data_IF_791123130201
#
_entry.id   IF_791123130201
#
_cell.length_a   1.000
_cell.length_b   1.000
_cell.length_c   1.000
_cell.angle_alpha   90.00
_cell.angle_beta   90.00
_cell.angle_gamma   90.00
#
_symmetry.space_group_name_H-M   'P 1'
#
loop_
_entity.id
_entity.type
_entity.pdbx_description
1 polymer ?
#
# COMPACT_ATOMS: atom_id res chain seq x y z
N UNK A 1 16.90 -6.61 78.99
CA UNK A 1 16.80 -5.67 77.92
C UNK A 1 17.15 -5.76 76.72
N UNK A 2 16.22 -5.77 75.92
CA UNK A 2 16.15 -6.64 74.56
C UNK A 2 15.96 -5.44 74.00
N UNK A 3 16.76 -5.14 72.73
CA UNK A 3 17.42 -4.13 71.36
C UNK A 3 16.74 -4.74 70.35
N UNK A 4 15.75 -4.20 69.80
CA UNK A 4 14.90 -4.17 68.43
C UNK A 4 15.53 -3.86 67.45
N UNK A 5 15.82 -4.33 66.56
CA UNK A 5 16.42 -3.62 65.09
C UNK A 5 15.46 -3.94 64.17
N UNK A 6 14.76 -2.51 64.17
CA UNK A 6 14.18 -2.21 62.92
C UNK A 6 14.93 -2.48 61.81
N UNK A 7 14.55 -3.46 60.95
CA UNK A 7 14.87 -3.47 59.38
C UNK A 7 14.27 -2.41 58.39
N UNK A 8 14.91 -1.34 58.18
CA UNK A 8 13.92 -0.40 56.85
C UNK A 8 13.84 -1.37 55.47
N UNK A 9 13.03 -1.81 54.98
CA UNK A 9 12.73 -2.33 53.77
C UNK A 9 12.73 -1.24 53.04
N UNK A 10 13.78 -1.20 52.15
CA UNK A 10 13.43 -0.30 50.72
C UNK A 10 13.14 -1.01 49.84
N UNK A 11 11.72 -0.69 49.63
CA UNK A 11 11.10 -0.26 47.99
C UNK A 11 11.99 0.28 46.80
N UNK A 12 12.72 -0.42 45.79
CA UNK A 12 13.07 0.28 44.57
C UNK A 12 12.27 -0.15 43.51
N UNK A 13 11.10 1.11 43.73
CA UNK A 13 10.41 1.28 42.60
C UNK A 13 11.41 1.16 41.02
N UNK A 14 11.52 -0.02 40.35
CA UNK A 14 11.52 -0.20 39.27
C UNK A 14 10.89 0.91 37.81
N UNK A 15 11.42 2.19 38.13
CA UNK A 15 10.20 2.78 36.52
C UNK A 15 11.12 1.90 35.54
N UNK A 16 9.95 0.98 34.82
CA UNK A 16 10.41 0.67 33.75
C UNK A 16 10.05 1.54 32.49
N UNK A 17 11.25 1.95 31.70
CA UNK A 17 11.46 2.49 30.79
C UNK A 17 10.38 1.81 29.58
N UNK A 18 9.54 2.35 29.10
CA UNK A 18 8.61 1.64 27.60
C UNK A 18 9.46 2.41 27.12
N UNK A 19 10.46 1.48 26.50
CA UNK A 19 10.79 1.97 25.31
C UNK A 19 9.79 1.57 24.31
N UNK A 20 9.34 2.54 23.37
CA UNK A 20 8.31 2.36 22.34
C UNK A 20 9.54 1.84 21.60
N UNK A 21 9.76 0.75 21.18
CA UNK A 21 9.87 -0.20 19.91
C UNK A 21 8.70 0.11 19.06
N UNK A 22 8.60 1.58 18.15
CA UNK A 22 8.27 1.38 16.96
C UNK A 22 8.69 0.73 15.66
N UNK A 23 8.79 -0.74 16.10
CA UNK A 23 8.42 -1.42 14.90
C UNK A 23 7.62 -1.20 13.71
N UNK A 24 8.61 -0.64 12.39
CA UNK A 24 7.95 -0.32 11.57
C UNK A 24 6.72 -1.20 11.00
N UNK A 25 5.20 -1.25 10.84
CA UNK A 25 4.70 -2.22 10.67
C UNK A 25 4.94 -1.88 9.34
N UNK A 26 5.08 -3.39 8.73
CA UNK A 26 5.14 -3.82 7.53
C UNK A 26 3.80 -3.74 6.72
N UNK A 27 3.38 -2.79 6.04
CA UNK A 27 2.29 -2.99 5.11
C UNK A 27 2.27 -3.61 4.11
N UNK A 28 1.73 -4.75 4.16
CA UNK A 28 1.77 -5.66 2.87
C UNK A 28 0.45 -6.12 2.40
N UNK A 29 -0.21 -5.21 2.54
CA UNK A 29 -1.80 -5.33 1.67
C UNK A 29 -1.73 -5.53 0.33
N UNK A 30 -2.54 -6.00 -0.20
CA UNK A 30 -2.98 -6.09 -1.54
C UNK A 30 -4.42 -6.07 -1.89
N UNK A 31 -4.34 -5.03 -2.99
CA UNK A 31 -5.90 -4.56 -2.86
C UNK A 31 -6.18 -4.71 -4.62
N UNK A 32 -6.67 -5.38 -4.74
CA UNK A 32 -7.19 -5.34 -6.50
C UNK A 32 -8.03 -4.34 -6.94
N UNK A 33 -7.52 -3.89 -8.28
CA UNK A 33 -7.97 -2.83 -9.57
C UNK A 33 -8.34 -4.03 -10.80
N UNK A 34 -9.38 -3.98 -10.81
CA UNK A 34 -9.71 -4.88 -12.47
C UNK A 34 -9.94 -3.72 -13.30
N UNK A 35 -9.33 -4.06 -14.54
CA UNK A 35 -8.91 -3.72 -15.86
C UNK A 35 -10.71 -4.24 -16.39
N UNK A 36 -11.85 -3.49 -16.54
CA UNK A 36 -12.77 -3.48 -17.34
C UNK A 36 -13.11 -3.16 -18.72
N UNK A 37 -14.11 -3.41 -19.28
CA UNK A 37 -14.25 -3.16 -20.68
C UNK A 37 -13.75 -1.47 -21.22
N UNK A 38 -13.88 -0.54 -20.39
CA UNK A 38 -13.67 0.86 -20.69
C UNK A 38 -13.60 1.73 -19.35
N UNK A 39 -13.41 1.08 -18.44
CA UNK A 39 -13.23 1.56 -16.78
C UNK A 39 -12.27 0.95 -15.62
N UNK A 40 -11.68 1.53 -14.52
CA UNK A 40 -10.72 0.72 -13.70
C UNK A 40 -11.58 0.30 -12.80
N UNK A 41 -11.59 -0.70 -11.74
CA UNK A 41 -12.93 -0.55 -11.32
C UNK A 41 -12.03 -1.56 -9.40
N UNK A 42 -12.01 -0.57 -8.08
CA UNK A 42 -11.81 0.76 -8.05
C UNK A 42 -11.45 1.43 -8.90
N UNK A 43 -11.85 2.94 -9.57
CA UNK A 43 -10.82 3.56 -10.00
C UNK A 43 -10.25 4.76 -8.94
N UNK A 44 -10.52 4.49 -7.88
CA UNK A 44 -9.78 5.24 -6.39
C UNK A 44 -9.59 4.45 -5.22
N UNK A 45 -8.35 3.91 -5.17
CA UNK A 45 -7.68 3.64 -3.88
C UNK A 45 -6.85 4.21 -3.49
N UNK A 46 -6.69 3.95 -1.83
CA UNK A 46 -5.67 4.53 -0.95
C UNK A 46 -4.98 3.42 -0.38
N UNK A 47 -4.13 3.36 -0.16
CA UNK A 47 -2.74 2.60 0.59
C UNK A 47 -1.87 3.33 1.31
N UNK A 48 -1.51 2.29 1.74
CA UNK A 48 0.02 2.48 2.92
C UNK A 48 1.07 2.04 1.91
N UNK A 49 2.28 3.20 2.51
CA UNK A 49 3.72 2.91 1.86
C UNK A 49 4.16 1.27 1.83
N UNK A 50 4.78 0.75 0.79
CA UNK A 50 4.91 -1.00 1.07
C UNK A 50 4.00 -2.19 0.68
N UNK A 51 2.08 -1.67 0.18
CA UNK A 51 1.36 -2.38 0.16
C UNK A 51 1.24 -2.39 -1.77
N UNK A 52 0.72 -3.10 -1.99
CA UNK A 52 0.19 -4.02 -3.32
C UNK A 52 -1.18 -3.67 -4.14
N UNK A 53 -0.76 -3.05 -5.29
CA UNK A 53 -1.89 -2.80 -6.25
C UNK A 53 -1.99 -4.15 -7.17
N UNK A 54 -3.06 -4.73 -7.37
CA UNK A 54 -3.21 -6.15 -8.27
C UNK A 54 -3.40 -5.78 -9.21
N UNK A 55 -3.37 -5.28 -10.23
CA UNK A 55 -4.56 -4.77 -11.48
C UNK A 55 -4.70 -6.02 -12.05
N UNK A 56 -6.10 -6.32 -12.25
CA UNK A 56 -6.35 -7.60 -13.06
C UNK A 56 -6.97 -7.34 -13.91
N UNK A 57 -6.44 -7.59 -15.25
CA UNK A 57 -6.51 -7.72 -16.75
C UNK A 57 -7.30 -8.53 -17.22
N UNK A 58 -8.33 -8.50 -17.90
CA UNK A 58 -9.09 -9.21 -18.86
C UNK A 58 -9.78 -8.92 -20.09
N UNK A 59 -9.89 -9.25 -20.84
CA UNK A 59 -9.56 -8.60 -22.41
C UNK A 59 -11.21 -7.76 -22.59
N UNK A 60 -11.14 -6.78 -23.40
CA UNK A 60 -12.15 -5.71 -23.07
C UNK A 60 -12.87 -6.56 -24.28
N UNK A 61 -14.32 -6.01 -24.59
CA UNK A 61 -15.17 -6.99 -25.43
C UNK A 61 -14.82 -7.05 -26.49
N UNK A 62 -14.10 -6.17 -27.14
CA UNK A 62 -14.21 -6.01 -28.54
C UNK A 62 -12.38 -6.98 -28.87
N UNK A 63 -11.80 -7.98 -27.76
CA UNK A 63 -10.83 -8.33 -27.34
C UNK A 63 -9.55 -7.65 -27.28
N UNK A 64 -9.39 -6.08 -27.58
CA UNK A 64 -8.61 -5.30 -26.94
C UNK A 64 -8.08 -5.22 -25.71
N UNK A 65 -6.54 -5.28 -25.38
CA UNK A 65 -5.89 -5.42 -23.74
C UNK A 65 -5.73 -3.92 -23.57
N UNK A 66 -5.66 -3.91 -22.13
CA UNK A 66 -5.40 -2.70 -21.23
C UNK A 66 -3.78 -2.48 -21.16
N UNK A 67 -3.40 -1.31 -20.85
CA UNK A 67 -2.34 -1.08 -20.21
C UNK A 67 -2.44 0.64 -18.79
N UNK A 68 -1.82 0.00 -17.87
CA UNK A 68 -1.50 1.03 -16.92
C UNK A 68 0.02 1.87 -17.00
N UNK A 69 -0.67 3.07 -17.61
CA UNK A 69 0.56 4.10 -17.82
C UNK A 69 0.30 5.25 -16.55
N UNK A 70 1.27 5.04 -15.25
CA UNK A 70 1.35 6.26 -14.63
C UNK A 70 1.82 7.67 -15.08
N UNK A 71 1.25 8.58 -14.51
CA UNK A 71 1.58 10.00 -15.02
C UNK A 71 3.50 10.33 -14.55
N UNK A 72 4.42 10.65 -14.97
CA UNK A 72 5.66 11.03 -15.00
C UNK A 72 5.75 11.45 -13.35
N UNK A 73 5.17 10.88 -12.34
CA UNK A 73 5.21 11.01 -10.60
C UNK A 73 6.74 10.86 -10.40
N UNK A 74 7.73 11.50 -9.28
CA UNK A 74 8.62 10.97 -8.61
C UNK A 74 8.09 10.04 -7.52
N UNK A 75 8.86 8.51 -8.15
CA UNK A 75 8.20 7.11 -6.78
C UNK A 75 6.93 6.50 -7.74
N UNK A 76 6.64 6.85 -8.73
CA UNK A 76 5.68 5.69 -9.15
C UNK A 76 6.27 4.54 -9.98
N UNK A 77 5.43 3.59 -9.58
CA UNK A 77 5.72 1.76 -10.14
C UNK A 77 6.32 1.81 -11.86
N UNK A 78 6.77 0.99 -12.15
CA UNK A 78 6.64 0.67 -13.22
C UNK A 78 5.37 0.51 -14.36
N UNK A 79 5.18 1.23 -15.35
CA UNK A 79 4.04 1.16 -16.29
C UNK A 79 3.85 -0.80 -16.52
N UNK A 80 2.31 -0.58 -16.78
CA UNK A 80 2.03 -2.20 -17.59
C UNK A 80 1.53 -2.22 -18.98
N UNK A 81 2.69 -2.25 -19.80
CA UNK A 81 2.48 -2.42 -21.43
C UNK A 81 1.35 -3.37 -21.48
N UNK A 82 0.22 -3.08 -22.77
CA UNK A 82 -0.76 -3.48 -23.22
C UNK A 82 -0.68 -5.50 -22.89
N UNK A 83 -1.93 -5.52 -22.19
CA UNK A 83 -1.94 -7.00 -21.64
C UNK A 83 -3.29 -7.43 -21.86
N UNK A 84 -3.24 -8.59 -22.70
CA UNK A 84 -4.58 -9.22 -22.85
C UNK A 84 -5.41 -9.43 -21.69
N UNK A 85 -4.41 -10.58 -20.75
CA UNK A 85 -5.06 -11.01 -19.93
C UNK A 85 -4.02 -11.28 -18.93
N UNK A 86 -4.51 -10.98 -17.51
CA UNK A 86 -3.55 -11.54 -16.29
C UNK A 86 -3.53 -10.41 -15.44
N UNK A 87 -2.36 -10.70 -13.74
CA UNK A 87 -2.78 -10.32 -12.54
C UNK A 87 -1.56 -9.75 -12.64
N UNK A 88 -1.01 -8.58 -12.75
CA UNK A 88 0.35 -7.87 -12.35
C UNK A 88 0.23 -6.61 -11.34
N UNK A 89 1.02 -7.33 -10.38
CA UNK A 89 1.28 -6.54 -9.24
C UNK A 89 2.17 -5.26 -9.03
N UNK A 90 1.94 -4.12 -8.41
CA UNK A 90 2.58 -3.10 -8.83
C UNK A 90 2.72 -2.83 -6.65
N UNK A 91 3.99 -2.52 -6.61
CA UNK A 91 3.92 -2.16 -4.93
C UNK A 91 4.91 -0.69 -4.96
N UNK A 92 3.92 0.06 -3.92
CA UNK A 92 4.10 1.57 -4.00
C UNK A 92 4.54 2.19 -2.63
N UNK A 93 5.82 2.03 -2.74
CA UNK A 93 6.64 2.59 -1.66
C UNK A 93 6.79 3.68 -1.19
N UNK A 94 6.65 5.04 -2.61
CA UNK A 94 6.46 6.29 -2.15
C UNK A 94 5.12 6.99 -1.71
N UNK A 95 5.13 7.88 -0.52
CA UNK A 95 3.73 8.41 -0.45
C UNK A 95 3.64 9.47 -1.68
N UNK A 96 2.50 9.81 -2.19
CA UNK A 96 1.55 10.78 -3.04
C UNK A 96 0.36 10.18 -3.82
N UNK A 97 0.05 11.02 -4.42
CA UNK A 97 -0.96 10.33 -5.62
C UNK A 97 -0.42 9.95 -7.00
N UNK A 98 -0.72 8.60 -7.21
CA UNK A 98 -0.23 8.06 -8.85
C UNK A 98 -1.33 7.68 -9.11
N UNK A 99 -2.02 8.74 -10.60
CA UNK A 99 -2.74 8.86 -11.85
C UNK A 99 -2.09 7.63 -12.53
N UNK A 100 -2.94 7.11 -13.24
CA UNK A 100 -2.57 5.80 -13.80
C UNK A 100 -3.74 5.93 -15.28
N UNK A 101 -3.56 6.36 -16.80
CA UNK A 101 -4.28 6.11 -17.60
C UNK A 101 -3.90 4.39 -18.22
N UNK A 102 -5.37 3.91 -19.38
CA UNK A 102 -5.26 3.31 -19.93
C UNK A 102 -5.17 4.06 -21.36
N UNK A 103 -4.20 3.96 -22.24
CA UNK A 103 -4.33 4.45 -23.26
C UNK A 103 -5.20 4.01 -24.99
N UNK A 104 -5.56 2.43 -24.58
CA UNK A 104 -6.15 1.38 -25.78
C UNK A 104 -7.63 2.11 -25.52
N UNK A 105 -7.90 2.55 -23.92
CA UNK A 105 -9.50 3.16 -23.99
C UNK A 105 -9.63 4.57 -23.29
N UNK A 106 -9.78 5.12 -24.54
CA UNK A 106 -9.72 6.55 -24.36
C UNK A 106 -10.39 7.12 -22.76
N UNK A 107 -10.06 7.65 -22.21
CA UNK A 107 -11.42 8.52 -20.10
C UNK A 107 -11.06 7.64 -19.39
N UNK A 108 -10.32 6.10 -19.81
CA UNK A 108 -10.18 4.93 -18.77
C UNK A 108 -8.88 5.10 -18.07
N UNK A 109 -9.14 6.03 -16.61
CA UNK A 109 -8.10 5.83 -15.98
C UNK A 109 -8.40 5.78 -13.97
N UNK A 110 -7.43 5.66 -13.52
CA UNK A 110 -7.42 5.90 -12.06
C UNK A 110 -6.99 6.48 -10.92
N UNK A 111 -6.77 6.73 -9.76
CA UNK A 111 -5.47 7.00 -8.76
C UNK A 111 -5.42 6.73 -8.07
N UNK A 112 -4.09 6.24 -7.29
CA UNK A 112 -3.99 5.54 -6.16
C UNK A 112 -3.10 6.86 -5.34
N UNK A 113 -3.57 6.58 -4.65
CA UNK A 113 -3.45 7.58 -3.02
C UNK A 113 -2.48 6.63 -1.58
N UNK A 114 -0.99 7.23 -1.63
CA UNK A 114 -0.10 6.46 -0.89
C UNK A 114 -0.21 7.50 0.50
N UNK A 115 -0.60 6.93 1.48
CA UNK A 115 -0.32 7.91 3.04
C UNK A 115 0.15 7.19 4.14
#
# INVERSE_FOLDING_TARGET
MRVFVCAALVLAAACGSDSGSTTPTSHNKSVDVFALSSAFSPNFVQIAPGDTIRFNIAPAQNGEGHDVTFDATTGAPANIKVTLNGVIPRVFTAKGTFHYNCFVHPGMSGDVVVQ
#
